data_IF_976889308068
#
_entry.id   IF_976889308068
#
_cell.length_a   1.000
_cell.length_b   1.000
_cell.length_c   1.000
_cell.angle_alpha   90.00
_cell.angle_beta   90.00
_cell.angle_gamma   90.00
#
_symmetry.space_group_name_H-M   'P 1'
#
loop_
_entity.id
_entity.type
_entity.pdbx_description
1 polymer ?
#
# COMPACT_ATOMS: atom_id res chain seq x y z
N UNK A 1 -13.52 12.22 -17.05
CA UNK A 1 -14.12 13.71 -16.51
C UNK A 1 -15.03 14.56 -17.44
N UNK A 2 -16.06 15.13 -17.20
CA UNK A 2 -17.17 15.90 -17.76
C UNK A 2 -16.45 17.43 -17.71
N UNK A 3 -17.09 18.52 -18.75
CA UNK A 3 -16.33 20.16 -19.19
C UNK A 3 -17.17 20.11 -17.44
N UNK A 4 -18.46 20.27 -16.85
CA UNK A 4 -18.87 20.63 -15.97
C UNK A 4 -18.23 20.41 -14.52
N UNK A 5 -17.89 18.92 -14.10
CA UNK A 5 -17.32 18.11 -13.28
C UNK A 5 -15.38 18.65 -13.06
N UNK A 6 -15.18 18.93 -14.11
CA UNK A 6 -13.83 19.52 -14.22
C UNK A 6 -13.47 21.36 -13.68
N UNK A 7 -14.58 22.08 -14.40
CA UNK A 7 -15.51 23.36 -13.58
C UNK A 7 -14.90 23.19 -12.11
N UNK A 8 -15.79 22.22 -11.91
CA UNK A 8 -16.53 22.13 -10.23
C UNK A 8 -15.01 21.77 -9.26
N UNK A 9 -13.76 20.72 -10.19
CA UNK A 9 -13.07 20.67 -9.25
C UNK A 9 -12.37 21.76 -9.11
N UNK A 10 -11.39 22.71 -10.36
CA UNK A 10 -10.86 23.86 -10.31
C UNK A 10 -11.20 24.20 -9.40
N UNK A 11 -12.53 24.89 -9.27
CA UNK A 11 -13.31 26.06 -8.41
C UNK A 11 -13.41 26.02 -7.17
N UNK A 12 -12.96 24.78 -6.87
CA UNK A 12 -12.88 24.05 -5.15
C UNK A 12 -11.61 24.68 -4.86
N UNK A 13 -10.72 24.20 -5.54
CA UNK A 13 -9.17 23.87 -5.50
C UNK A 13 -8.97 25.73 -5.21
N UNK A 14 -9.49 26.52 -5.91
CA UNK A 14 -9.64 28.07 -5.97
C UNK A 14 -10.31 28.21 -5.09
N UNK A 15 -11.48 27.86 -4.55
CA UNK A 15 -12.01 28.11 -2.97
C UNK A 15 -11.08 27.85 -1.56
N UNK A 16 -10.46 27.04 -1.76
CA UNK A 16 -9.67 26.00 -1.00
C UNK A 16 -8.23 27.36 -0.74
N UNK A 17 -7.51 27.23 -1.74
CA UNK A 17 -6.45 27.78 -1.74
C UNK A 17 -6.90 29.64 -1.42
N UNK A 18 -8.08 30.02 -1.44
CA UNK A 18 -8.25 31.64 -1.44
C UNK A 18 -8.49 31.47 0.55
N UNK A 19 -9.01 30.87 0.92
CA UNK A 19 -9.01 30.76 2.17
C UNK A 19 -7.87 31.52 3.12
N UNK A 20 -7.94 32.11 4.03
CA UNK A 20 -7.26 32.81 4.79
C UNK A 20 -6.05 31.71 5.77
N UNK A 21 -6.76 31.15 6.23
CA UNK A 21 -5.73 29.95 6.64
C UNK A 21 -4.73 29.56 5.49
N UNK A 22 -5.44 28.89 4.31
CA UNK A 22 -4.44 28.17 3.07
C UNK A 22 -3.23 29.46 3.25
N UNK A 23 -3.64 30.33 2.76
CA UNK A 23 -2.86 32.04 2.29
C UNK A 23 -2.20 32.19 3.08
N UNK A 24 -2.12 32.05 4.61
CA UNK A 24 -1.06 32.57 6.03
C UNK A 24 0.39 31.34 6.04
N UNK A 25 -0.15 30.14 5.84
CA UNK A 25 0.67 28.81 5.64
C UNK A 25 1.50 28.79 4.50
N UNK A 26 0.94 29.49 3.61
CA UNK A 26 1.86 29.96 2.26
C UNK A 26 2.55 30.94 2.20
N UNK A 27 2.37 32.27 3.02
CA UNK A 27 2.83 33.41 3.10
C UNK A 27 4.07 32.68 3.89
N UNK A 28 4.26 32.15 4.99
CA UNK A 28 5.20 31.85 6.25
C UNK A 28 6.09 30.70 5.60
N UNK A 29 5.79 30.15 4.50
CA UNK A 29 6.60 29.26 3.46
C UNK A 29 7.08 30.12 2.50
N UNK A 30 6.76 30.99 2.14
CA UNK A 30 7.59 32.02 0.96
C UNK A 30 8.49 32.71 1.09
N UNK A 31 7.82 33.48 2.56
CA UNK A 31 8.48 34.24 3.39
C UNK A 31 10.13 33.30 4.18
N UNK A 32 10.23 32.14 4.64
CA UNK A 32 11.31 30.99 4.30
C UNK A 32 12.42 30.93 3.43
N UNK A 33 11.49 30.82 2.28
CA UNK A 33 12.45 30.43 1.21
C UNK A 33 12.78 31.95 0.63
N UNK A 34 12.39 32.90 0.57
CA UNK A 34 13.02 34.26 0.01
C UNK A 34 13.72 34.41 1.02
N UNK A 35 14.58 33.74 2.46
CA UNK A 35 15.27 34.31 3.03
C UNK A 35 16.21 33.41 2.75
N UNK A 36 16.26 31.96 1.95
CA UNK A 36 17.20 31.05 1.08
C UNK A 36 17.79 31.58 0.01
N UNK A 37 17.49 32.96 -0.93
CA UNK A 37 17.73 32.87 -2.01
C UNK A 37 16.63 33.06 -3.10
N UNK A 38 17.25 32.67 -4.68
CA UNK A 38 16.77 32.86 -5.40
C UNK A 38 16.41 31.42 -5.23
N UNK A 39 15.06 30.63 -5.29
CA UNK A 39 14.92 29.48 -5.09
C UNK A 39 13.83 29.14 -6.09
N UNK A 40 13.63 27.95 -6.94
CA UNK A 40 12.63 27.72 -7.98
C UNK A 40 11.58 27.60 -7.22
N UNK A 41 10.54 27.38 -8.18
CA UNK A 41 8.89 27.27 -7.74
C UNK A 41 8.89 25.84 -7.99
N UNK A 42 9.89 24.81 -7.73
CA UNK A 42 9.69 23.32 -7.36
C UNK A 42 10.02 23.23 -5.67
N UNK A 43 10.21 24.15 -5.15
CA UNK A 43 10.45 24.05 -3.65
C UNK A 43 9.51 22.79 -3.16
N UNK A 44 9.47 21.75 -2.21
CA UNK A 44 9.18 21.26 -1.30
C UNK A 44 7.93 21.86 -0.68
N UNK A 45 8.01 22.96 0.17
CA UNK A 45 7.57 23.37 0.76
C UNK A 45 5.97 23.62 0.11
N UNK A 46 6.06 24.55 -0.98
CA UNK A 46 4.84 24.57 -1.10
C UNK A 46 3.96 23.87 -1.44
N UNK A 47 4.83 22.71 -2.32
CA UNK A 47 4.03 21.71 -2.75
C UNK A 47 3.33 20.85 -1.71
N UNK A 48 3.95 20.37 -0.26
CA UNK A 48 3.52 19.57 0.71
C UNK A 48 2.37 20.24 1.35
N UNK A 49 2.46 21.41 1.19
CA UNK A 49 0.91 22.20 1.48
C UNK A 49 0.09 22.05 0.58
N UNK A 50 0.17 22.73 -0.66
CA UNK A 50 -0.61 22.01 -1.90
C UNK A 50 -1.24 20.32 -1.91
N UNK A 51 -0.52 19.63 -1.12
CA UNK A 51 -0.83 18.13 -1.45
C UNK A 51 -1.74 17.69 -0.34
N UNK A 52 -1.78 18.80 1.16
CA UNK A 52 -2.87 18.08 1.54
C UNK A 52 -4.21 18.59 1.27
N UNK A 53 -4.62 19.64 0.65
CA UNK A 53 -5.66 20.20 -0.17
C UNK A 53 -6.22 19.26 -1.75
N UNK A 54 -5.40 18.89 -2.05
CA UNK A 54 -4.88 18.07 -3.62
C UNK A 54 -5.48 16.99 -3.16
N UNK A 55 -5.35 16.03 -2.15
CA UNK A 55 -5.74 14.97 -1.95
C UNK A 55 -6.87 14.64 -1.40
N UNK A 56 -7.59 15.05 -1.03
CA UNK A 56 -8.70 15.33 -0.50
C UNK A 56 -10.22 15.36 -1.90
N UNK A 57 -9.78 16.70 -2.35
CA UNK A 57 -10.60 17.00 -3.52
C UNK A 57 -10.32 15.99 -4.93
N UNK A 58 -9.43 15.83 -5.07
CA UNK A 58 -8.85 14.67 -6.16
C UNK A 58 -9.78 13.36 -6.06
N UNK A 59 -9.68 12.84 -4.46
CA UNK A 59 -10.12 11.60 -4.56
C UNK A 59 -11.94 11.71 -4.73
N UNK A 60 -12.65 13.02 -4.34
CA UNK A 60 -14.07 13.51 -4.40
C UNK A 60 -14.13 13.30 -5.91
N UNK A 61 -13.30 13.87 -6.99
CA UNK A 61 -13.15 13.92 -8.42
C UNK A 61 -12.55 12.44 -9.03
N UNK A 62 -12.65 11.26 -8.59
CA UNK A 62 -11.95 10.13 -8.84
C UNK A 62 -10.84 10.33 -9.46
N UNK A 63 -9.88 10.79 -8.89
CA UNK A 63 -8.50 10.56 -9.34
C UNK A 63 -7.48 10.16 -8.33
N UNK A 64 -6.97 9.49 -8.42
CA UNK A 64 -6.05 8.70 -7.48
C UNK A 64 -4.55 9.62 -6.72
N UNK A 65 -4.31 9.48 -5.85
CA UNK A 65 -3.28 10.41 -5.12
C UNK A 65 -2.18 9.76 -5.61
N UNK A 66 -1.22 10.89 -6.56
CA UNK A 66 0.08 10.78 -6.97
C UNK A 66 1.18 11.57 -5.57
N UNK A 67 2.16 11.78 -6.19
CA UNK A 67 3.29 12.40 -5.11
C UNK A 67 4.05 13.86 -5.60
N UNK A 68 4.15 14.23 -5.30
CA UNK A 68 4.95 16.16 -5.58
C UNK A 68 4.03 16.50 -7.10
N UNK A 69 4.75 16.58 -8.17
CA UNK A 69 4.63 17.63 -9.28
C UNK A 69 3.75 17.05 -10.25
N UNK A 70 3.92 15.42 -10.06
CA UNK A 70 2.44 14.58 -10.41
C UNK A 70 1.26 14.33 -10.21
N UNK A 71 0.62 14.68 -9.13
CA UNK A 71 -0.35 15.65 -8.49
C UNK A 71 -1.18 16.83 -9.41
N UNK A 72 -0.22 17.46 -9.72
CA UNK A 72 -0.99 18.77 -10.78
C UNK A 72 -0.96 18.04 -12.21
N UNK A 73 -0.59 16.62 -12.56
CA UNK A 73 -1.20 16.38 -13.73
C UNK A 73 -3.16 15.91 -13.94
N UNK A 74 -3.99 15.77 -12.90
CA UNK A 74 -4.97 15.99 -13.43
C UNK A 74 -5.29 17.46 -13.74
N UNK A 75 -4.58 18.72 -13.49
CA UNK A 75 -4.78 20.30 -13.65
C UNK A 75 -3.99 20.05 -15.13
N UNK A 76 -3.33 19.45 -15.27
CA UNK A 76 -2.40 19.67 -16.94
C UNK A 76 -3.82 19.23 -17.62
N UNK A 77 -4.13 18.07 -17.75
CA UNK A 77 -5.28 17.48 -18.25
C UNK A 77 -6.67 18.18 -18.22
N UNK A 78 -6.98 18.76 -17.50
CA UNK A 78 -7.81 19.52 -17.76
C UNK A 78 -7.94 20.53 -18.54
N UNK A 79 -7.17 21.73 -18.60
CA UNK A 79 -6.51 22.52 -19.65
C UNK A 79 -6.07 22.28 -20.89
N UNK A 80 -5.42 20.71 -21.50
CA UNK A 80 -5.35 20.65 -22.10
C UNK A 80 -7.03 19.70 -22.47
N UNK A 81 -7.50 19.48 -22.38
CA UNK A 81 -9.13 19.04 -22.66
C UNK A 81 -10.27 20.47 -22.38
N UNK A 82 -10.13 20.90 -21.81
CA UNK A 82 -10.99 22.03 -21.55
C UNK A 82 -10.21 23.25 -21.70
N UNK A 83 -9.77 24.56 -22.15
CA UNK A 83 -8.79 25.28 -22.75
C UNK A 83 -9.51 26.22 -21.92
N UNK A 84 -11.06 26.53 -22.34
CA UNK A 84 -11.79 27.48 -21.85
C UNK A 84 -11.99 27.70 -20.18
N UNK A 85 -11.08 26.63 -19.19
CA UNK A 85 -10.89 26.86 -17.78
C UNK A 85 -9.65 27.20 -17.40
N UNK A 86 -8.74 28.02 -18.36
CA UNK A 86 -7.30 28.25 -18.50
C UNK A 86 -7.25 29.81 -17.43
N UNK A 87 -8.28 30.76 -17.61
CA UNK A 87 -8.53 32.21 -16.24
C UNK A 87 -8.44 31.20 -14.87
N UNK A 88 -8.95 29.92 -14.59
CA UNK A 88 -8.89 29.79 -13.12
C UNK A 88 -8.06 28.79 -13.06
N UNK A 89 -7.15 28.06 -14.20
CA UNK A 89 -6.04 27.61 -13.41
C UNK A 89 -5.03 28.46 -13.19
N UNK A 90 -5.18 29.28 -14.09
CA UNK A 90 -4.44 30.74 -14.04
C UNK A 90 -4.37 31.34 -12.26
N UNK A 91 -5.66 31.22 -12.24
CA UNK A 91 -5.83 32.02 -11.11
C UNK A 91 -5.56 30.79 -9.72
N UNK A 92 -5.32 30.01 -10.13
CA UNK A 92 -5.12 28.95 -9.01
C UNK A 92 -3.61 28.70 -8.57
N UNK A 93 -2.70 29.00 -10.19
CA UNK A 93 -1.27 29.27 -9.87
C UNK A 93 -0.75 29.98 -9.32
N UNK A 94 -1.60 31.24 -9.48
CA UNK A 94 -1.43 32.77 -8.91
C UNK A 94 -1.38 32.75 -7.14
N UNK A 95 -2.54 31.73 -6.76
CA UNK A 95 -2.70 31.85 -5.44
C UNK A 95 -1.48 30.61 -5.04
N UNK A 96 -1.07 30.39 -5.71
CA UNK A 96 0.02 29.34 -5.20
C UNK A 96 1.20 30.03 -4.99
N UNK A 97 1.69 31.19 -5.55
CA UNK A 97 2.86 32.11 -5.61
C UNK A 97 3.75 31.42 -6.80
N UNK A 98 3.41 30.84 -7.76
CA UNK A 98 3.87 30.00 -8.79
C UNK A 98 4.47 30.83 -10.15
N UNK A 99 6.11 31.20 -10.49
CA UNK A 99 5.80 32.14 -11.48
C UNK A 99 5.85 31.51 -12.72
N UNK A 100 5.78 29.81 -12.81
CA UNK A 100 6.21 29.58 -14.20
C UNK A 100 4.60 29.36 -14.40
N UNK A 101 4.84 29.53 -16.20
CA UNK A 101 2.99 28.80 -16.51
C UNK A 101 2.95 27.41 -16.09
N UNK A 102 1.50 26.60 -15.97
CA UNK A 102 1.34 25.72 -15.75
C UNK A 102 1.74 24.81 -17.10
N UNK A 103 2.13 25.07 -18.35
CA UNK A 103 2.79 24.37 -19.48
C UNK A 103 4.49 24.38 -19.46
N UNK A 104 4.33 25.26 -18.50
CA UNK A 104 6.21 25.19 -18.71
C UNK A 104 6.71 24.11 -17.69
N UNK A 105 5.66 23.87 -16.48
CA UNK A 105 5.89 22.35 -15.71
C UNK A 105 5.84 21.22 -16.41
N UNK A 106 4.91 21.29 -17.25
CA UNK A 106 4.90 19.85 -17.97
C UNK A 106 5.50 19.86 -19.73
N UNK A 107 6.38 20.85 -19.75
CA UNK A 107 7.17 20.84 -20.80
C UNK A 107 8.26 20.04 -20.65
N UNK A 108 8.87 19.94 -19.43
CA UNK A 108 10.07 20.17 -18.98
C UNK A 108 9.95 17.94 -18.42
N UNK A 109 8.81 17.54 -18.43
CA UNK A 109 8.66 16.32 -17.98
C UNK A 109 8.94 15.18 -19.46
N UNK A 110 8.11 15.82 -20.41
CA UNK A 110 8.03 15.06 -21.51
C UNK A 110 9.39 14.85 -22.21
N UNK A 111 10.48 15.86 -22.10
CA UNK A 111 12.21 15.90 -22.50
C UNK A 111 12.55 14.78 -22.06
N UNK A 112 12.50 14.18 -20.79
CA UNK A 112 13.43 13.83 -20.31
C UNK A 112 13.02 11.95 -20.40
N UNK A 113 11.81 11.64 -20.78
CA UNK A 113 11.01 10.92 -21.24
C UNK A 113 11.26 10.02 -23.02
N UNK A 114 11.81 11.05 -23.68
CA UNK A 114 11.46 11.07 -24.95
C UNK A 114 13.03 10.60 -26.12
N UNK A 115 14.46 10.09 -25.12
CA UNK A 115 15.26 9.75 -25.49
C UNK A 115 15.59 8.43 -25.11
N UNK A 116 14.78 7.26 -25.07
CA UNK A 116 14.85 5.78 -25.34
C UNK A 116 15.49 5.50 -26.74
N UNK A 117 16.36 4.73 -26.57
CA UNK A 117 17.38 4.65 -28.04
C UNK A 117 16.54 3.05 -28.15
N UNK A 118 16.40 3.11 -29.45
CA UNK A 118 16.21 1.94 -30.24
C UNK A 118 17.08 0.62 -29.44
N UNK A 119 16.04 -0.42 -29.33
CA UNK A 119 17.10 -1.36 -28.74
C UNK A 119 17.70 -2.11 -29.53
N UNK A 120 18.79 -2.18 -29.59
CA UNK A 120 19.79 -3.19 -30.05
C UNK A 120 19.17 -4.85 -30.18
N UNK A 121 18.62 -5.10 -31.24
CA UNK A 121 18.00 -6.52 -31.69
C UNK A 121 18.09 -7.88 -30.47
N UNK A 122 19.31 -7.89 -30.49
CA UNK A 122 19.62 -8.98 -29.35
C UNK A 122 20.62 -8.95 -28.04
N UNK A 123 19.96 -7.72 -27.18
CA UNK A 123 20.48 -7.26 -25.57
C UNK A 123 18.94 -8.50 -25.11
N UNK A 124 19.01 -8.84 -24.30
CA UNK A 124 18.33 -9.70 -22.94
C UNK A 124 17.99 -8.26 -22.45
N UNK A 125 16.42 -8.13 -22.55
CA UNK A 125 16.19 -7.09 -21.40
C UNK A 125 16.51 -7.38 -20.46
N UNK A 126 16.94 -6.21 -19.82
CA UNK A 126 17.06 -5.91 -18.34
C UNK A 126 16.04 -5.28 -17.59
N UNK A 127 14.97 -5.69 -16.52
CA UNK A 127 14.10 -5.16 -16.03
C UNK A 127 14.55 -4.50 -14.72
N UNK A 128 14.23 -2.77 -14.85
CA UNK A 128 14.54 -1.89 -13.99
C UNK A 128 13.28 -1.77 -13.04
N UNK A 129 13.20 -1.72 -11.78
CA UNK A 129 12.55 -1.66 -10.79
C UNK A 129 11.09 -0.92 -11.55
N UNK A 130 11.23 0.42 -12.13
CA UNK A 130 10.62 1.35 -12.36
C UNK A 130 9.59 0.57 -13.55
N UNK A 131 10.22 -0.21 -13.95
CA UNK A 131 9.44 -1.25 -15.77
C UNK A 131 8.94 -2.41 -14.81
N UNK A 132 9.05 -3.38 -13.70
CA UNK A 132 8.89 -3.98 -12.95
C UNK A 132 7.13 -3.64 -12.19
N UNK A 133 7.31 -2.27 -11.60
CA UNK A 133 6.21 -2.02 -11.10
C UNK A 133 5.08 -1.08 -11.85
N UNK A 134 5.64 -0.94 -13.18
CA UNK A 134 5.10 -0.44 -14.38
C UNK A 134 4.31 -1.80 -15.04
N UNK A 135 4.81 -2.56 -15.17
CA UNK A 135 4.83 -3.73 -15.35
C UNK A 135 3.25 -4.98 -14.51
N UNK A 136 3.21 -5.49 -13.35
CA UNK A 136 2.76 -5.08 -12.59
C UNK A 136 1.37 -4.31 -12.06
N UNK A 137 1.36 -2.78 -12.70
CA UNK A 137 0.69 -2.17 -12.42
C UNK A 137 -0.94 -2.51 -13.65
N UNK A 138 -0.27 -2.51 -14.86
CA UNK A 138 -0.75 -3.27 -16.17
C UNK A 138 -1.43 -4.63 -15.93
N UNK A 139 -0.92 -5.53 -15.04
CA UNK A 139 -1.28 -6.64 -14.86
C UNK A 139 -2.92 -6.61 -14.01
N UNK A 140 -2.42 -5.37 -12.66
CA UNK A 140 -3.12 -5.80 -12.09
C UNK A 140 -4.47 -4.97 -12.36
N UNK A 141 -4.36 -4.21 -13.55
CA UNK A 141 -5.29 -3.08 -14.66
C UNK A 141 -6.39 -4.12 -15.43
N UNK A 142 -5.03 -5.23 -15.98
CA UNK A 142 -6.10 -6.15 -16.84
C UNK A 142 -7.09 -7.10 -16.05
N UNK A 143 -6.34 -7.85 -14.75
CA UNK A 143 -6.79 -8.37 -14.27
C UNK A 143 -8.54 -8.02 -13.66
N UNK A 144 -8.22 -6.57 -12.60
CA UNK A 144 -9.52 -5.85 -12.50
C UNK A 144 -10.65 -5.75 -13.71
N UNK A 145 -10.38 -5.76 -14.64
CA UNK A 145 -10.90 -5.05 -15.64
C UNK A 145 -12.35 -6.03 -16.12
N UNK A 146 -13.04 -5.02 -16.01
CA UNK A 146 -14.93 -6.08 -16.36
C UNK A 146 -14.70 -7.44 -17.06
N UNK A 147 -14.33 -7.38 -17.85
CA UNK A 147 -14.33 -8.72 -18.87
C UNK A 147 -13.55 -9.39 -18.19
N UNK A 148 -12.30 -9.31 -17.76
CA UNK A 148 -11.28 -10.57 -16.85
C UNK A 148 -12.30 -11.05 -15.90
N UNK A 149 -12.83 -10.12 -15.01
CA UNK A 149 -13.53 -10.52 -13.75
C UNK A 149 -14.92 -11.20 -14.20
N UNK A 150 -15.87 -10.68 -15.13
CA UNK A 150 -16.59 -12.04 -15.74
C UNK A 150 -16.25 -12.64 -16.24
N UNK A 151 -15.12 -13.66 -16.72
CA UNK A 151 -14.51 -14.97 -17.35
C UNK A 151 -14.12 -15.40 -15.68
N UNK A 152 -13.49 -14.97 -14.76
CA UNK A 152 -12.92 -15.22 -13.99
C UNK A 152 -14.44 -15.50 -12.62
N UNK A 153 -15.47 -15.01 -12.89
CA UNK A 153 -16.95 -15.44 -12.32
C UNK A 153 -17.58 -16.50 -13.11
N UNK A 154 -17.41 -16.47 -14.54
CA UNK A 154 -17.77 -17.71 -14.75
C UNK A 154 -16.79 -18.82 -14.83
N UNK A 155 -15.53 -19.46 -14.91
CA UNK A 155 -14.97 -20.16 -14.53
C UNK A 155 -14.92 -20.19 -12.93
N UNK A 156 -15.34 -19.76 -12.05
CA UNK A 156 -16.22 -19.32 -10.41
C UNK A 156 -17.38 -20.60 -10.07
N UNK A 157 -17.80 -19.90 -11.21
CA UNK A 157 -19.42 -21.09 -11.34
C UNK A 157 -19.25 -22.23 -11.52
N UNK A 158 -18.49 -22.86 -12.77
CA UNK A 158 -18.29 -23.68 -13.68
C UNK A 158 -17.87 -24.41 -12.22
N UNK A 159 -16.74 -24.44 -11.43
CA UNK A 159 -15.98 -24.76 -10.95
C UNK A 159 -16.61 -25.16 -9.34
N UNK A 160 -17.53 -24.55 -9.33
CA UNK A 160 -17.76 -24.09 -7.41
C UNK A 160 -17.69 -25.24 -6.55
N UNK A 161 -17.74 -26.62 -6.92
CA UNK A 161 -17.60 -28.04 -6.07
C UNK A 161 -16.15 -28.36 -5.69
N UNK A 162 -15.42 -27.92 -6.77
CA UNK A 162 -14.30 -28.81 -6.71
C UNK A 162 -13.13 -28.14 -7.36
N UNK A 163 -12.98 -27.08 -6.98
CA UNK A 163 -11.68 -25.68 -7.36
C UNK A 163 -10.57 -26.60 -7.56
N UNK A 164 -10.02 -27.95 -6.70
CA UNK A 164 -9.22 -28.26 -6.87
C UNK A 164 -8.63 -29.53 -7.65
N UNK A 165 -10.03 -29.92 -8.46
CA UNK A 165 -9.64 -30.43 -9.84
C UNK A 165 -8.62 -29.62 -10.79
N UNK A 166 -7.81 -30.55 -11.92
CA UNK A 166 -7.04 -30.01 -12.14
C UNK A 166 -7.49 -29.15 -13.25
N UNK A 167 -8.64 -29.18 -13.61
CA UNK A 167 -9.14 -28.49 -15.02
C UNK A 167 -9.72 -27.18 -14.85
N UNK A 168 -10.10 -27.25 -13.77
CA UNK A 168 -10.52 -25.36 -13.23
C UNK A 168 -8.85 -24.95 -12.75
N UNK A 169 -7.80 -25.41 -12.45
CA UNK A 169 -6.76 -24.96 -12.17
C UNK A 169 -5.96 -24.45 -13.58
N UNK A 170 -6.18 -25.53 -14.66
CA UNK A 170 -5.43 -25.41 -16.17
C UNK A 170 -6.24 -24.14 -16.58
N UNK A 171 -8.04 -24.12 -16.75
CA UNK A 171 -8.31 -23.12 -17.03
C UNK A 171 -7.94 -21.68 -16.85
N UNK A 172 -8.04 -21.61 -15.56
CA UNK A 172 -7.26 -20.03 -14.51
C UNK A 172 -6.00 -20.27 -15.15
N UNK A 173 -4.98 -21.05 -15.43
CA UNK A 173 -3.46 -20.61 -15.41
C UNK A 173 -3.48 -19.90 -17.14
N UNK A 174 -4.36 -20.65 -17.94
CA UNK A 174 -4.57 -20.21 -19.24
C UNK A 174 -5.53 -18.90 -19.62
N UNK A 175 -6.10 -18.46 -18.54
CA UNK A 175 -6.33 -16.90 -19.17
C UNK A 175 -5.43 -16.40 -18.29
N UNK A 176 -4.81 -16.72 -17.06
CA UNK A 176 -3.96 -15.55 -16.80
C UNK A 176 -2.76 -15.27 -17.29
N UNK A 177 -2.51 -16.90 -17.97
CA UNK A 177 -1.00 -16.69 -19.18
C UNK A 177 -1.29 -15.63 -20.45
N UNK A 178 -2.62 -15.71 -21.02
CA UNK A 178 -3.10 -15.29 -21.97
C UNK A 178 -2.77 -13.41 -21.78
N UNK A 179 -3.36 -12.91 -20.82
CA UNK A 179 -3.22 -11.83 -19.93
C UNK A 179 -1.51 -11.71 -19.86
N UNK A 180 -1.06 -12.04 -19.07
CA UNK A 180 0.42 -11.88 -19.10
C UNK A 180 1.32 -11.61 -20.64
N UNK A 181 1.12 -13.19 -21.14
CA UNK A 181 1.88 -12.91 -22.25
C UNK A 181 1.42 -11.18 -23.57
N UNK A 182 0.41 -11.13 -23.67
CA UNK A 182 0.00 -9.68 -23.82
C UNK A 182 0.83 -8.38 -23.65
N UNK A 183 0.59 -8.55 -22.32
CA UNK A 183 1.40 -7.26 -21.15
C UNK A 183 2.66 -7.41 -21.64
N UNK A 184 3.96 -8.56 -21.27
CA UNK A 184 5.07 -9.15 -21.38
C UNK A 184 5.66 -8.11 -22.49
N UNK A 185 4.91 -8.53 -23.68
CA UNK A 185 5.42 -8.05 -25.12
C UNK A 185 6.20 -6.87 -25.30
N UNK A 186 4.78 -5.97 -24.55
CA UNK A 186 5.25 -4.20 -23.97
C UNK A 186 6.74 -4.06 -23.26
N UNK A 187 7.39 -4.82 -23.11
CA UNK A 187 7.99 -4.81 -21.65
C UNK A 187 9.52 -5.94 -22.42
N UNK A 188 9.62 -6.02 -23.62
CA UNK A 188 10.70 -6.50 -24.64
C UNK A 188 10.49 -8.17 -24.49
N UNK A 189 9.98 -8.76 -23.62
CA UNK A 189 9.68 -10.25 -23.33
C UNK A 189 9.13 -10.77 -24.46
N UNK A 190 9.42 -11.85 -25.22
CA UNK A 190 9.30 -12.78 -25.97
C UNK A 190 7.29 -12.71 -25.76
N UNK A 191 6.32 -13.01 -26.88
CA UNK A 191 4.98 -13.56 -26.67
C UNK A 191 5.03 -14.75 -26.09
N UNK A 192 5.76 -15.64 -25.79
CA UNK A 192 5.69 -16.91 -25.27
C UNK A 192 5.97 -17.30 -23.89
N UNK A 193 5.64 -18.70 -23.89
CA UNK A 193 6.22 -19.25 -22.40
C UNK A 193 7.59 -19.37 -21.79
N UNK A 194 8.27 -18.89 -22.65
CA UNK A 194 9.77 -18.93 -22.17
C UNK A 194 10.13 -17.40 -22.22
N UNK A 195 9.58 -16.38 -22.87
CA UNK A 195 9.60 -15.21 -22.48
C UNK A 195 8.82 -14.87 -20.94
N UNK A 196 7.71 -15.43 -20.88
CA UNK A 196 7.20 -15.51 -19.35
C UNK A 196 8.21 -15.72 -18.37
N UNK A 197 8.43 -16.99 -18.40
CA UNK A 197 10.02 -17.46 -17.69
C UNK A 197 10.94 -16.65 -17.07
N UNK A 198 11.62 -15.71 -18.44
CA UNK A 198 12.40 -14.70 -18.41
C UNK A 198 12.14 -14.00 -17.90
N UNK A 199 10.64 -13.09 -18.09
CA UNK A 199 10.54 -11.96 -17.30
C UNK A 199 10.40 -12.70 -15.95
N UNK A 200 9.30 -13.40 -15.13
CA UNK A 200 9.32 -14.15 -13.85
C UNK A 200 10.70 -14.04 -13.27
N UNK A 201 11.38 -14.75 -14.23
CA UNK A 201 12.95 -15.04 -13.28
C UNK A 201 13.15 -13.34 -13.40
N UNK A 202 13.36 -12.60 -13.86
CA UNK A 202 13.99 -11.25 -13.87
C UNK A 202 12.81 -10.45 -12.53
N UNK A 203 11.73 -10.46 -12.52
CA UNK A 203 10.45 -10.17 -11.18
C UNK A 203 11.25 -10.81 -9.82
N UNK A 204 11.87 -11.86 -10.18
CA UNK A 204 12.19 -12.35 -8.47
C UNK A 204 13.45 -11.66 -8.06
N UNK A 205 14.20 -10.85 -8.72
CA UNK A 205 15.07 -9.70 -8.10
C UNK A 205 14.33 -8.76 -7.18
N UNK A 206 13.08 -8.75 -7.43
CA UNK A 206 12.28 -7.96 -6.40
C UNK A 206 11.48 -8.32 -5.44
N UNK A 207 11.70 -9.64 -5.35
CA UNK A 207 10.89 -10.46 -4.10
C UNK A 207 10.94 -9.88 -2.64
N UNK A 208 11.94 -8.78 -2.47
CA UNK A 208 12.20 -8.36 -1.24
C UNK A 208 11.65 -6.92 -1.61
N UNK A 209 11.63 -6.69 -2.64
CA UNK A 209 11.24 -4.62 -2.47
C UNK A 209 9.55 -4.77 -2.32
N UNK A 210 9.54 -3.57 -1.51
CA UNK A 210 7.96 -3.74 -0.67
C UNK A 210 6.70 -2.72 -1.38
N UNK A 211 7.68 -2.56 -2.89
CA UNK A 211 6.53 -1.75 -3.67
C UNK A 211 6.16 -2.87 -4.70
N UNK A 212 6.73 -3.90 -4.49
CA UNK A 212 6.84 -4.87 -5.81
C UNK A 212 5.86 -5.85 -5.20
N UNK A 213 6.09 -5.98 -3.97
CA UNK A 213 5.29 -7.26 -3.30
C UNK A 213 3.98 -6.25 -2.89
N UNK A 214 3.54 -5.30 -2.08
CA UNK A 214 2.38 -4.35 -2.34
C UNK A 214 1.46 -4.65 -3.52
N UNK A 215 1.82 -4.46 -4.52
CA UNK A 215 1.55 -4.59 -6.11
C UNK A 215 1.18 -6.19 -6.68
N UNK A 216 2.20 -6.93 -6.37
CA UNK A 216 1.73 -8.72 -5.74
C UNK A 216 0.23 -8.81 -5.24
N UNK A 217 0.62 -8.50 -3.96
CA UNK A 217 -0.78 -8.64 -3.49
C UNK A 217 -2.16 -7.89 -3.97
N UNK A 218 -2.21 -6.93 -3.97
CA UNK A 218 -3.18 -5.94 -5.07
C UNK A 218 -3.47 -7.08 -6.18
N UNK A 219 -2.40 -7.96 -7.12
CA UNK A 219 -2.48 -8.22 -7.79
C UNK A 219 -3.62 -9.97 -7.37
N UNK A 220 -2.89 -10.30 -6.47
CA UNK A 220 -3.38 -11.65 -5.53
C UNK A 220 -5.05 -11.29 -5.42
N UNK A 221 -5.11 -10.16 -5.18
CA UNK A 221 -6.96 -10.04 -4.59
C UNK A 221 -7.38 -9.30 -5.80
N UNK A 222 -7.14 -9.06 -6.87
CA UNK A 222 -8.32 -8.84 -8.33
C UNK A 222 -8.36 -10.08 -8.86
N UNK A 223 -7.54 -11.02 -8.34
CA UNK A 223 -7.64 -12.76 -9.44
C UNK A 223 -8.37 -13.63 -8.91
N UNK A 224 -8.28 -13.10 -6.83
CA UNK A 224 -9.05 -14.25 -5.70
C UNK A 224 -10.74 -12.94 -5.38
N UNK A 225 -11.44 -12.02 -5.76
CA UNK A 225 -12.01 -11.11 -5.07
C UNK A 225 -13.21 -11.83 -4.29
N UNK A 226 -13.82 -12.88 -4.46
CA UNK A 226 -14.00 -13.61 -3.85
C UNK A 226 -13.77 -14.40 -2.65
N UNK A 227 -12.35 -14.76 -2.08
CA UNK A 227 -12.20 -14.98 -1.08
C UNK A 227 -12.38 -13.59 0.12
N UNK A 228 -12.56 -12.32 -0.45
CA UNK A 228 -12.80 -11.38 0.62
C UNK A 228 -14.36 -10.78 0.57
N UNK A 229 -14.96 -10.81 -0.23
CA UNK A 229 -16.52 -10.46 0.02
C UNK A 229 -17.33 -11.02 0.72
N UNK A 230 -17.43 -11.12 1.78
CA UNK A 230 -18.19 -11.22 2.73
C UNK A 230 -19.48 -12.13 2.87
N UNK A 231 -19.85 -13.35 1.61
CA UNK A 231 -20.71 -14.26 2.07
C UNK A 231 -19.68 -14.94 3.10
N UNK A 232 -20.50 -15.12 4.07
CA UNK A 232 -19.91 -16.10 4.92
C UNK A 232 -20.88 -17.23 4.03
N UNK A 233 -20.15 -18.02 2.68
CA UNK A 233 -20.39 -18.87 2.38
C UNK A 233 -20.24 -19.78 3.92
N UNK A 234 -21.02 -20.74 3.87
CA UNK A 234 -21.12 -21.55 5.12
C UNK A 234 -19.94 -22.38 4.76
N UNK A 235 -18.46 -22.08 4.75
CA UNK A 235 -17.75 -22.54 4.09
C UNK A 235 -17.91 -23.80 5.36
N UNK A 236 -17.99 -24.79 4.37
CA UNK A 236 -18.07 -25.87 5.01
C UNK A 236 -16.63 -26.05 6.11
N UNK A 237 -16.78 -26.50 7.15
CA UNK A 237 -15.93 -26.43 8.58
C UNK A 237 -14.75 -27.16 8.07
N UNK A 238 -14.96 -27.54 7.33
CA UNK A 238 -13.61 -28.50 6.76
C UNK A 238 -12.76 -27.93 5.48
N UNK A 239 -13.34 -27.53 5.11
CA UNK A 239 -11.86 -26.19 4.31
C UNK A 239 -10.93 -25.35 5.25
N UNK A 240 -11.91 -25.27 6.14
CA UNK A 240 -10.83 -24.06 7.33
C UNK A 240 -9.70 -25.61 8.17
N UNK A 241 -10.04 -26.28 7.75
CA UNK A 241 -9.27 -27.47 8.28
C UNK A 241 -7.49 -27.47 8.17
N UNK A 242 -7.21 -27.07 7.04
CA UNK A 242 -5.71 -26.94 7.14
C UNK A 242 -5.14 -25.83 7.53
N UNK A 243 -4.91 -26.30 8.83
CA UNK A 243 -3.56 -24.90 9.58
C UNK A 243 -2.75 -24.87 8.65
N UNK A 244 -2.16 -24.04 8.23
CA UNK A 244 -0.40 -23.89 7.94
C UNK A 244 0.41 -24.87 9.43
N UNK A 245 1.33 -25.46 8.90
CA UNK A 245 2.25 -25.32 9.63
C UNK A 245 2.87 -23.99 10.47
N UNK A 246 3.07 -24.01 11.60
CA UNK A 246 4.17 -22.67 12.26
C UNK A 246 4.82 -22.49 11.68
N UNK A 247 5.41 -21.03 11.01
CA UNK A 247 6.79 -20.93 9.85
C UNK A 247 8.26 -21.33 11.10
N UNK A 248 9.06 -21.78 10.31
CA UNK A 248 10.25 -22.92 10.26
C UNK A 248 11.48 -22.02 10.05
N UNK A 249 11.26 -21.28 9.77
CA UNK A 249 12.57 -20.29 9.26
C UNK A 249 12.23 -18.84 8.92
N UNK A 250 12.95 -17.81 8.75
CA UNK A 250 13.39 -16.51 8.49
C UNK A 250 12.37 -16.08 7.28
N UNK A 251 12.60 -16.73 6.32
CA UNK A 251 11.70 -16.84 4.95
C UNK A 251 10.63 -17.12 5.32
N UNK A 252 10.13 -17.80 5.75
CA UNK A 252 8.63 -18.39 6.14
C UNK A 252 7.69 -17.59 7.12
N UNK A 253 8.62 -16.78 7.61
CA UNK A 253 8.19 -16.35 8.55
C UNK A 253 8.06 -14.29 8.24
N UNK A 254 9.11 -14.18 7.39
CA UNK A 254 9.35 -12.72 6.27
C UNK A 254 7.98 -12.57 5.63
N UNK A 255 7.49 -13.42 5.06
CA UNK A 255 6.90 -14.40 3.91
C UNK A 255 4.98 -13.78 4.70
N UNK A 256 4.76 -14.50 5.69
CA UNK A 256 4.20 -14.03 6.78
C UNK A 256 3.35 -12.34 6.71
N UNK A 257 4.91 -11.93 7.61
CA UNK A 257 5.09 -10.16 7.57
C UNK A 257 4.63 -9.48 6.92
N UNK A 258 4.99 -9.43 5.70
CA UNK A 258 4.79 -8.97 4.31
C UNK A 258 3.73 -9.28 4.29
N UNK A 259 2.59 -10.24 4.42
CA UNK A 259 1.40 -10.46 3.71
C UNK A 259 0.31 -9.37 4.93
N UNK A 260 1.05 -9.71 5.93
CA UNK A 260 0.19 -8.46 6.84
C UNK A 260 0.51 -7.08 6.84
N UNK A 261 2.02 -7.10 6.36
CA UNK A 261 1.83 -5.83 6.01
C UNK A 261 1.52 -4.84 4.85
N UNK A 262 1.45 -5.74 3.97
CA UNK A 262 0.53 -5.74 2.60
C UNK A 262 -0.92 -5.13 2.96
N UNK A 263 -1.68 -5.97 4.00
CA UNK A 263 -2.79 -5.76 4.16
C UNK A 263 -3.18 -4.79 5.08
N UNK A 264 -2.26 -4.34 6.45
CA UNK A 264 -2.32 -3.30 6.71
C UNK A 264 -2.17 -1.71 5.63
N UNK A 265 -0.89 -2.08 4.83
CA UNK A 265 -1.23 -1.12 3.91
C UNK A 265 -2.26 -0.64 3.10
N UNK A 266 -3.48 -0.66 3.37
CA UNK A 266 -4.51 -1.18 1.95
C UNK A 266 -5.06 0.50 2.67
N UNK A 267 -5.82 1.25 1.89
CA UNK A 267 -6.30 2.33 2.23
C UNK A 267 -7.16 2.49 3.09
N UNK A 268 -8.63 1.80 3.18
CA UNK A 268 -9.05 1.53 4.21
C UNK A 268 -8.99 1.05 5.58
N UNK A 269 -7.62 0.42 5.64
CA UNK A 269 -7.12 0.30 7.08
C UNK A 269 -6.53 1.56 7.68
N UNK A 270 -5.55 2.33 6.89
CA UNK A 270 -4.98 3.08 6.72
C UNK A 270 -5.65 4.14 7.53
N UNK A 271 -6.91 4.64 6.47
CA UNK A 271 -8.03 5.53 6.70
C UNK A 271 -8.82 5.34 8.08
N UNK A 272 -8.70 4.28 8.91
CA UNK A 272 -9.05 3.69 9.97
C UNK A 272 -8.24 4.07 11.12
N UNK A 273 -6.66 3.99 10.75
CA UNK A 273 -5.82 4.25 12.02
C UNK A 273 -5.54 5.78 12.08
N UNK A 274 -5.94 6.36 11.38
CA UNK A 274 -5.91 8.00 10.93
C UNK A 274 -7.19 8.71 12.29
N UNK A 275 -8.25 8.15 11.67
CA UNK A 275 -9.58 8.11 12.52
C UNK A 275 -9.26 8.05 13.56
N UNK A 276 -8.07 6.88 14.54
CA UNK A 276 -7.75 6.53 15.48
C UNK A 276 -6.98 7.62 16.22
N UNK A 277 -5.93 7.44 15.33
CA UNK A 277 -5.21 8.71 15.50
C UNK A 277 -5.68 10.03 16.02
N UNK A 278 -6.76 10.72 15.04
CA UNK A 278 -7.19 11.85 15.51
C UNK A 278 -8.04 12.00 16.43
N UNK A 279 -8.55 11.09 16.88
CA UNK A 279 -9.54 10.72 18.35
C UNK A 279 -8.65 10.22 19.43
N UNK A 280 -7.07 10.26 19.12
CA UNK A 280 -6.64 9.85 20.72
C UNK A 280 -5.94 10.80 21.38
N UNK A 281 -6.11 10.76 22.94
CA UNK A 281 -5.48 12.11 23.39
C UNK A 281 -3.92 12.56 23.47
N UNK A 282 -3.87 13.85 23.48
CA UNK A 282 -2.58 14.40 23.49
C UNK A 282 -1.80 13.60 24.26
N UNK A 283 -1.49 12.97 25.41
CA UNK A 283 -0.51 11.63 26.14
C UNK A 283 -0.23 10.74 25.27
N UNK A 284 -1.49 10.22 24.19
CA UNK A 284 -1.15 8.95 23.45
C UNK A 284 0.00 9.28 22.72
N UNK A 285 -0.35 10.19 21.54
CA UNK A 285 0.93 11.26 20.92
C UNK A 285 2.18 11.56 21.24
N UNK A 286 2.41 11.76 22.95
CA UNK A 286 3.83 11.72 23.43
C UNK A 286 4.50 10.25 23.69
N UNK A 287 3.95 9.02 23.88
CA UNK A 287 4.26 7.80 23.66
C UNK A 287 4.56 7.25 21.99
N UNK A 288 4.64 8.13 21.07
CA UNK A 288 4.44 7.74 19.61
C UNK A 288 3.17 6.60 19.44
N UNK A 289 1.85 6.77 19.72
CA UNK A 289 0.90 5.76 19.66
C UNK A 289 1.39 4.36 19.82
N UNK A 290 2.02 3.80 21.04
CA UNK A 290 2.61 2.44 21.46
C UNK A 290 1.01 2.20 22.14
N UNK A 291 0.09 3.25 22.46
CA UNK A 291 -1.23 2.47 23.80
C UNK A 291 -2.06 2.75 22.25
N UNK A 292 -2.28 2.83 20.95
CA UNK A 292 -3.53 3.71 20.33
C UNK A 292 -4.83 2.27 20.57
N UNK A 293 -5.57 3.42 21.15
CA UNK A 293 -6.89 2.73 21.85
C UNK A 293 -7.27 2.27 20.40
N UNK A 294 -8.35 1.27 20.41
CA UNK A 294 -9.25 0.55 19.10
C UNK A 294 -8.61 -0.09 18.06
N UNK A 295 -6.97 0.06 18.68
CA UNK A 295 -5.76 -0.85 17.18
C UNK A 295 -5.77 -2.18 17.19
N UNK A 296 -5.98 -2.74 18.24
CA UNK A 296 -6.10 -4.45 18.40
C UNK A 296 -7.60 -4.56 17.53
N UNK A 297 -8.76 -3.79 17.98
CA UNK A 297 -9.93 -3.87 17.22
C UNK A 297 -10.09 -3.60 15.82
N UNK A 298 -9.04 -3.04 14.94
CA UNK A 298 -9.06 -2.65 13.59
C UNK A 298 -8.05 -3.67 12.98
N UNK A 299 -7.08 -4.80 13.76
CA UNK A 299 -6.17 -5.21 13.26
C UNK A 299 -6.78 -6.69 13.18
N UNK A 300 -7.42 -7.44 14.07
CA UNK A 300 -7.76 -8.34 14.53
C UNK A 300 -8.60 -9.21 12.81
N UNK A 301 -9.86 -8.15 12.64
CA UNK A 301 -10.41 -9.01 11.62
C UNK A 301 -9.06 -9.27 10.00
N UNK A 302 -7.99 -8.22 9.99
CA UNK A 302 -6.93 -8.58 9.02
C UNK A 302 -6.36 -9.90 9.31
N UNK A 303 -5.66 -10.19 10.65
CA UNK A 303 -5.02 -11.24 11.40
C UNK A 303 -5.86 -12.33 11.55
N UNK A 304 -7.13 -12.66 11.42
CA UNK A 304 -7.80 -13.56 11.57
C UNK A 304 -8.04 -14.44 10.29
N UNK A 305 -7.73 -13.69 9.25
CA UNK A 305 -7.90 -14.14 7.61
C UNK A 305 -6.48 -14.65 7.09
N UNK A 306 -5.30 -13.90 8.03
CA UNK A 306 -3.88 -14.18 7.45
C UNK A 306 -3.54 -15.28 8.70
N UNK A 307 -3.17 -15.26 9.68
CA UNK A 307 -2.98 -16.05 10.26
C UNK A 307 -2.93 -17.71 11.05
N UNK A 308 -4.27 -18.13 10.49
CA UNK A 308 -4.48 -18.89 10.45
C UNK A 308 -3.77 -20.04 8.64
N UNK A 309 -3.53 -19.45 7.89
CA UNK A 309 -2.55 -19.96 7.16
C UNK A 309 -1.40 -20.15 7.00
N UNK A 310 -0.74 -19.62 8.50
CA UNK A 310 0.87 -19.72 8.67
C UNK A 310 0.47 -20.64 10.21
N UNK A 311 -0.57 -21.54 10.25
CA UNK A 311 -0.81 -22.59 11.55
C UNK A 311 -0.41 -21.48 12.93
N UNK A 312 -0.76 -19.91 13.11
CA UNK A 312 -1.36 -19.69 14.21
C UNK A 312 -3.08 -19.40 14.29
N UNK A 313 -3.73 -18.99 15.26
CA UNK A 313 -5.07 -18.85 15.59
C UNK A 313 -5.25 -17.56 14.78
N UNK A 314 -6.55 -17.30 14.55
CA UNK A 314 -6.92 -15.84 14.23
C UNK A 314 -7.80 -15.20 14.99
N UNK A 315 -7.51 -15.02 16.11
CA UNK A 315 -7.71 -14.81 17.85
C UNK A 315 -6.49 -14.09 18.14
N UNK A 316 -6.69 -13.38 19.23
CA UNK A 316 -5.84 -12.58 20.01
C UNK A 316 -5.24 -12.94 20.64
N UNK A 317 -4.83 -14.41 20.74
CA UNK A 317 -4.00 -15.53 21.43
C UNK A 317 -3.11 -15.76 20.68
N UNK A 318 -3.82 -16.15 19.17
CA UNK A 318 -2.65 -16.58 18.25
C UNK A 318 -2.09 -15.10 17.77
N UNK A 319 -2.56 -13.97 17.87
CA UNK A 319 -1.57 -12.65 17.58
C UNK A 319 -0.77 -12.57 18.18
N UNK A 320 -0.31 -13.31 19.94
CA UNK A 320 0.08 -13.26 20.75
C UNK A 320 1.55 -14.35 20.64
N UNK A 321 0.91 -15.38 20.30
CA UNK A 321 1.59 -16.59 19.47
C UNK A 321 2.31 -16.63 18.35
N UNK A 322 1.89 -15.67 17.32
CA UNK A 322 2.72 -15.14 16.63
C UNK A 322 4.20 -14.22 16.61
N UNK A 323 3.51 -13.22 17.58
CA UNK A 323 4.77 -12.41 18.23
C UNK A 323 5.84 -12.85 18.51
N UNK A 324 5.59 -14.08 19.34
CA UNK A 324 6.27 -14.62 20.66
C UNK A 324 7.11 -15.60 19.56
N UNK A 325 6.68 -16.02 18.33
CA UNK A 325 7.34 -16.87 17.08
C UNK A 325 8.44 -16.29 16.24
N UNK A 326 7.61 -14.72 15.69
CA UNK A 326 8.44 -14.08 15.20
C UNK A 326 9.20 -13.48 15.85
N UNK A 327 9.96 -13.48 17.19
CA UNK A 327 10.44 -12.37 17.95
C UNK A 327 11.72 -13.55 17.64
N UNK A 328 11.62 -14.86 17.89
CA UNK A 328 13.05 -15.81 17.67
C UNK A 328 13.94 -15.63 15.91
N UNK A 329 13.51 -15.01 15.01
CA UNK A 329 14.08 -14.10 13.99
C UNK A 329 14.02 -13.04 13.93
N UNK A 330 13.73 -12.32 14.81
CA UNK A 330 13.92 -10.71 14.83
C UNK A 330 15.58 -10.11 14.31
N UNK A 331 16.56 -11.04 14.78
CA UNK A 331 18.28 -10.85 14.53
C UNK A 331 18.08 -10.69 12.88
N UNK A 332 17.26 -11.41 12.15
CA UNK A 332 17.09 -11.39 10.73
C UNK A 332 16.95 -10.27 10.60
N UNK A 333 18.06 -9.26 9.70
CA UNK A 333 17.23 -7.59 9.08
C UNK A 333 16.27 -7.39 8.26
N UNK A 334 15.53 -8.39 7.19
CA UNK A 334 14.50 -8.73 7.02
C UNK A 334 13.06 -8.46 7.96
N UNK A 335 13.33 -9.73 8.35
CA UNK A 335 12.52 -9.97 10.12
C UNK A 335 12.23 -8.45 10.65
N UNK A 336 13.16 -7.78 11.10
CA UNK A 336 13.48 -6.56 11.52
C UNK A 336 12.97 -5.62 11.22
N UNK A 337 13.21 -5.28 9.59
CA UNK A 337 12.67 -4.60 9.57
C UNK A 337 10.94 -4.42 8.72
N UNK A 338 10.70 -5.36 8.70
CA UNK A 338 9.31 -6.03 8.37
C UNK A 338 8.42 -5.55 9.57
N UNK A 339 8.46 -6.07 10.50
CA UNK A 339 8.16 -5.95 12.31
C UNK A 339 8.20 -4.64 12.01
N UNK A 340 8.80 -3.55 12.12
CA UNK A 340 8.61 -2.15 12.91
C UNK A 340 8.10 -1.66 11.13
N UNK A 341 7.70 -1.96 10.11
CA UNK A 341 6.61 -1.52 8.68
C UNK A 341 5.72 -1.71 9.34
N UNK A 342 5.15 -2.70 9.93
CA UNK A 342 3.87 -3.62 10.14
C UNK A 342 3.53 -2.36 11.70
N UNK A 343 4.57 -2.11 12.56
CA UNK A 343 4.28 -1.42 13.55
C UNK A 343 3.81 -0.06 13.19
N UNK A 344 5.06 0.68 12.34
CA UNK A 344 3.97 1.95 11.77
C UNK A 344 3.36 2.31 10.99
N UNK A 345 2.64 0.94 10.30
CA UNK A 345 0.77 0.70 9.73
C UNK A 345 0.10 0.69 10.51
N UNK A 346 0.40 -0.11 11.54
CA UNK A 346 -0.21 -0.12 12.68
C UNK A 346 -0.65 1.00 13.77
N UNK A 347 0.05 2.21 13.32
CA UNK A 347 0.17 3.61 13.88
C UNK A 347 1.49 4.57 14.95
N UNK A 348 1.92 2.98 14.94
CA UNK A 348 3.10 3.44 15.93
C UNK A 348 4.25 4.39 15.34
N UNK A 349 5.19 5.31 15.92
CA UNK A 349 6.20 5.82 15.60
C UNK A 349 7.31 5.34 15.66
N UNK A 350 8.34 5.42 14.75
CA UNK A 350 9.96 4.66 14.93
C UNK A 350 10.60 4.50 16.14
N UNK A 351 10.51 5.52 16.91
CA UNK A 351 10.94 5.19 18.75
C UNK A 351 10.08 4.15 19.09
N UNK A 352 8.89 3.94 18.81
CA UNK A 352 8.10 3.37 19.48
C UNK A 352 7.83 1.83 18.84
N UNK A 353 8.09 1.35 17.84
CA UNK A 353 8.62 0.86 16.92
C UNK A 353 10.12 -0.23 17.66
N UNK A 354 10.97 0.60 17.91
CA UNK A 354 12.16 -0.11 18.46
C UNK A 354 11.93 -0.26 19.90
N UNK A 355 11.05 0.40 20.64
CA UNK A 355 10.74 0.16 21.75
C UNK A 355 9.98 -1.60 22.17
N UNK A 356 9.12 -1.74 21.11
CA UNK A 356 8.60 -2.70 20.83
C UNK A 356 9.15 -4.27 20.17
N UNK A 357 10.63 -4.21 19.22
CA UNK A 357 11.09 -5.02 19.03
C UNK A 357 11.93 -5.16 20.01
N UNK A 358 12.66 -4.65 21.28
CA UNK A 358 13.29 -4.55 22.95
C UNK A 358 12.65 -5.32 23.15
N UNK A 359 11.40 -5.05 23.43
CA UNK A 359 10.57 -6.39 24.19
C UNK A 359 10.10 -7.29 23.77
N UNK A 360 9.60 -7.33 22.26
CA UNK A 360 10.03 -8.83 21.56
C UNK A 360 11.22 -9.60 21.64
N UNK A 361 12.40 -8.99 21.88
CA UNK A 361 13.72 -9.21 22.07
C UNK A 361 14.02 -10.14 23.40
N UNK A 362 13.58 -9.69 24.03
CA UNK A 362 13.57 -9.75 26.13
C UNK A 362 12.60 -10.91 26.17
N UNK A 363 11.37 -11.11 25.60
CA UNK A 363 10.90 -12.64 25.21
C UNK A 363 11.36 -13.59 25.50
N UNK A 364 12.57 -13.80 24.52
CA UNK A 364 12.85 -15.13 24.14
C UNK A 364 14.25 -15.28 24.86
N UNK A 365 14.39 -14.43 26.20
CA UNK A 365 15.44 -14.34 27.68
C UNK A 365 14.96 -15.18 28.72
N UNK A 366 13.36 -14.90 28.82
CA UNK A 366 12.66 -15.53 29.54
C UNK A 366 12.34 -17.23 29.31
N UNK A 367 13.80 -18.04 29.60
CA UNK A 367 13.30 -19.34 29.70
C UNK A 367 12.05 -19.64 30.37
N UNK A 368 11.35 -21.06 29.79
CA UNK A 368 9.96 -21.38 29.68
C UNK A 368 9.88 -22.10 30.91
N UNK A 369 9.53 -21.09 32.27
CA UNK A 369 9.48 -21.64 33.41
C UNK A 369 8.33 -22.12 33.65
N UNK A 370 7.73 -22.82 33.47
CA UNK A 370 6.33 -23.55 33.89
C UNK A 370 5.54 -22.91 33.92
N UNK A 371 5.07 -22.26 32.96
CA UNK A 371 3.57 -21.25 33.18
C UNK A 371 2.21 -22.24 33.21
N UNK A 372 2.16 -22.31 34.69
CA UNK A 372 0.54 -22.84 35.00
C UNK A 372 0.05 -21.64 35.46
N UNK A 373 0.31 -20.86 35.77
CA UNK A 373 -0.05 -19.80 36.54
C UNK A 373 -0.72 -18.12 36.02
N UNK A 374 -0.80 -17.99 34.76
CA UNK A 374 -0.79 -16.96 33.97
C UNK A 374 -2.11 -17.02 32.96
N UNK A 375 -3.61 -18.03 33.30
CA UNK A 375 -4.40 -17.92 32.84
C UNK A 375 -5.80 -17.20 34.01
N UNK A 376 -5.54 -17.06 34.87
CA UNK A 376 -6.84 -16.06 35.58
C UNK A 376 -6.65 -14.86 35.81
N UNK A 377 -5.68 -14.28 34.97
CA UNK A 377 -6.05 -12.69 35.27
C UNK A 377 -5.85 -11.78 33.31
N UNK A 378 -5.80 -12.85 32.71
CA UNK A 378 -6.49 -12.18 31.35
C UNK A 378 -7.90 -12.15 30.67
N UNK A 379 -8.69 -11.79 31.96
CA UNK A 379 -9.96 -10.91 31.87
C UNK A 379 -9.85 -9.24 32.10
N UNK A 380 -9.15 -8.90 32.76
CA UNK A 380 -8.72 -7.61 32.91
C UNK A 380 -7.02 -7.08 31.83
N UNK A 381 -6.74 -7.46 30.91
CA UNK A 381 -5.33 -6.40 30.31
C UNK A 381 -6.44 -6.41 28.39
N UNK A 382 -6.33 -5.16 28.27
CA UNK A 382 -6.16 -4.82 26.72
C UNK A 382 -4.92 -4.24 26.43
N UNK A 383 -4.01 -4.10 27.68
CA UNK A 383 -2.71 -3.10 27.87
C UNK A 383 -1.60 -4.23 28.14
N UNK A 384 -1.56 -5.43 27.30
CA UNK A 384 -0.17 -5.99 27.25
C UNK A 384 1.29 -5.42 27.03
N UNK A 385 1.18 -4.08 27.41
CA UNK A 385 2.89 -3.37 27.56
C UNK A 385 2.82 -2.67 28.84
N UNK A 386 2.14 -2.65 29.66
CA UNK A 386 1.95 -2.31 30.93
C UNK A 386 2.83 -2.94 32.30
N UNK A 387 3.56 -4.66 31.49
CA UNK A 387 4.06 -4.69 32.43
C UNK A 387 5.42 -4.50 32.08
N UNK A 388 5.92 -4.20 31.65
CA UNK A 388 7.47 -3.68 31.26
C UNK A 388 8.23 -3.05 31.78
N UNK A 389 7.63 -2.02 32.74
CA UNK A 389 8.29 -0.71 33.17
C UNK A 389 8.01 -0.80 34.43
N UNK A 390 7.91 -1.12 35.52
CA UNK A 390 8.36 -1.13 36.62
C UNK A 390 9.44 -2.13 37.49
N UNK A 391 10.76 -1.65 37.05
CA UNK A 391 11.88 -2.25 37.75
C UNK A 391 12.51 -0.98 37.97
#
# INVERSE_FOLDING_TARGET
MTRARAKAMVMELVGEYSTKQFQGKLGDILQKEAQQGDVPDELPGRWALAEECHADIFARYGFKSGTGVERLRPIALILEKFPDLEDKVQKLWKLLGLKSSPADLLAKEEVEVSKEPEPAKNAKPILSKARALAFQAELLGAFSAPSFQKKLAELSRKHITNWRETDGKVELEAIMEKAKLEIASRYGYEASQKGLKDLDGEMQKFDNDADVFVNNVAIEEALFPYAQTGRTLVMDKAALGRTGSKPTTAFTVAKLLRKQLAAFSSPSFQHGISCLKRSADVEQACEGYYHLRGRAELALPVQRRILPQYGFQGSRAGVLDMVSHCSQFISDPEVAHLFDDINLKLGMTPRACARFRDTAESMLSQEPTSCQMLRSDLHASADLVHIAVKK
#
